data_IF_735181577237
#
_entry.id   IF_735181577237
#
_cell.length_a   1.000
_cell.length_b   1.000
_cell.length_c   1.000
_cell.angle_alpha   90.00
_cell.angle_beta   90.00
_cell.angle_gamma   90.00
#
_symmetry.space_group_name_H-M   'P 1'
#
loop_
_entity.id
_entity.type
_entity.pdbx_description
1 polymer ?
#
# COMPACT_ATOMS: atom_id res chain seq x y z
N UNK A 1 -14.10 -25.69 34.43
CA UNK A 1 -12.97 -25.21 33.39
C UNK A 1 -14.12 -24.70 32.28
N UNK A 2 -14.54 -23.64 32.09
CA UNK A 2 -15.30 -23.08 30.76
C UNK A 2 -14.32 -23.66 29.52
N UNK A 3 -15.12 -24.34 28.73
CA UNK A 3 -14.61 -25.23 27.18
C UNK A 3 -13.89 -23.87 26.62
N UNK A 4 -12.54 -23.44 26.41
CA UNK A 4 -12.27 -22.36 25.93
C UNK A 4 -12.08 -22.46 24.26
N UNK A 5 -13.30 -21.60 24.08
CA UNK A 5 -13.73 -21.73 22.58
C UNK A 5 -12.29 -21.66 21.66
N UNK A 6 -11.88 -22.69 20.64
CA UNK A 6 -10.65 -22.53 19.94
C UNK A 6 -11.09 -21.23 18.59
N UNK A 7 -10.48 -20.25 18.73
CA UNK A 7 -10.66 -19.46 17.70
C UNK A 7 -9.62 -19.10 16.58
N UNK A 8 -9.08 -20.39 15.78
CA UNK A 8 -7.82 -20.21 15.02
C UNK A 8 -7.19 -19.34 14.16
N UNK A 9 -6.62 -18.19 14.33
CA UNK A 9 -5.82 -17.43 13.95
C UNK A 9 -5.97 -17.50 12.61
N UNK A 10 -5.85 -16.52 11.78
CA UNK A 10 -5.95 -16.39 10.03
C UNK A 10 -4.90 -15.55 9.45
N UNK A 11 -3.37 -16.31 9.12
CA UNK A 11 -2.54 -15.44 8.59
C UNK A 11 -2.81 -14.81 6.73
N UNK A 12 -2.88 -13.85 6.22
CA UNK A 12 -2.25 -13.17 5.33
C UNK A 12 -1.02 -12.91 4.95
N UNK A 13 -0.41 -13.43 4.12
CA UNK A 13 0.93 -13.84 3.89
C UNK A 13 1.61 -12.27 2.54
N UNK A 14 2.01 -11.52 3.04
CA UNK A 14 2.76 -10.71 2.59
C UNK A 14 4.08 -10.55 1.60
N UNK A 15 4.76 -11.89 1.52
CA UNK A 15 6.05 -11.50 1.48
C UNK A 15 6.10 -11.15 -0.67
N UNK A 16 4.94 -11.51 -1.65
CA UNK A 16 4.97 -11.12 -3.09
C UNK A 16 4.55 -10.26 -3.23
N UNK A 17 3.94 -9.21 -2.26
CA UNK A 17 3.82 -7.65 -2.34
C UNK A 17 4.12 -6.55 -0.99
N UNK A 18 4.00 -6.34 0.17
CA UNK A 18 4.40 -5.22 0.84
C UNK A 18 5.44 -5.82 1.31
N UNK A 19 6.28 -6.95 1.48
CA UNK A 19 7.09 -7.27 2.26
C UNK A 19 8.24 -6.99 1.28
N UNK A 20 8.20 -7.10 -0.13
CA UNK A 20 9.80 -7.43 -0.97
C UNK A 20 9.51 -5.86 -1.53
N UNK A 21 8.19 -4.90 -1.65
CA UNK A 21 8.23 -3.55 -1.59
C UNK A 21 9.09 -2.13 -0.31
N UNK A 22 8.83 -2.81 0.88
CA UNK A 22 9.40 -2.45 1.86
C UNK A 22 10.99 -2.51 2.34
N UNK A 23 11.52 -3.85 1.44
CA UNK A 23 12.87 -4.32 1.75
C UNK A 23 14.27 -3.85 0.12
N UNK A 24 13.15 -4.11 -0.40
CA UNK A 24 13.78 -3.92 -1.75
C UNK A 24 12.82 -3.40 -2.92
N UNK A 25 12.55 -2.08 -2.52
CA UNK A 25 11.91 -1.17 -3.55
C UNK A 25 11.09 -2.21 -4.87
N UNK A 26 10.16 -2.89 -4.12
CA UNK A 26 9.06 -3.84 -4.91
C UNK A 26 10.27 -4.36 -6.46
N UNK A 27 11.27 -4.98 -6.34
CA UNK A 27 12.31 -5.61 -7.17
C UNK A 27 12.17 -6.75 -7.46
N UNK A 28 11.07 -7.44 -6.63
CA UNK A 28 11.02 -9.21 -6.69
C UNK A 28 10.37 -9.24 -8.47
N UNK A 29 11.33 -10.30 -9.03
CA UNK A 29 10.49 -10.54 -10.27
C UNK A 29 9.37 -11.66 -10.59
N UNK A 30 8.74 -11.42 -11.25
CA UNK A 30 7.54 -12.80 -11.61
C UNK A 30 8.44 -14.11 -11.37
N UNK A 31 9.38 -14.17 -12.29
CA UNK A 31 10.08 -15.03 -12.62
C UNK A 31 10.98 -15.51 -10.64
N UNK A 32 11.46 -15.04 -10.19
CA UNK A 32 11.26 -15.15 -8.57
C UNK A 32 10.00 -15.38 -8.00
N UNK A 33 8.85 -15.09 -8.29
CA UNK A 33 7.73 -15.60 -7.35
C UNK A 33 7.57 -17.32 -7.74
N UNK A 34 6.72 -17.07 -9.23
CA UNK A 34 6.35 -18.12 -9.54
C UNK A 34 7.18 -19.70 -9.02
N UNK A 35 8.69 -19.99 -8.83
CA UNK A 35 8.87 -21.51 -8.35
C UNK A 35 8.43 -22.06 -7.38
N UNK A 36 8.01 -21.01 -6.37
CA UNK A 36 7.06 -21.19 -4.78
C UNK A 36 5.86 -21.21 -4.78
N UNK A 37 5.42 -20.64 -5.74
CA UNK A 37 3.52 -20.38 -5.37
C UNK A 37 2.73 -21.95 -5.48
N UNK A 38 3.60 -22.92 -5.94
CA UNK A 38 2.94 -23.76 -5.62
C UNK A 38 2.68 -24.69 -3.89
N UNK A 39 3.96 -24.39 -3.36
CA UNK A 39 4.32 -24.55 -2.19
C UNK A 39 3.74 -23.73 -1.30
N UNK A 40 3.89 -22.56 -1.35
CA UNK A 40 2.62 -21.35 -0.76
C UNK A 40 1.08 -21.80 -0.80
N UNK A 41 0.57 -22.34 -2.23
CA UNK A 41 -0.40 -22.43 -1.89
C UNK A 41 -1.14 -23.51 -1.21
N UNK A 42 -0.38 -24.55 -1.18
CA UNK A 42 -0.54 -25.56 -0.01
C UNK A 42 -0.57 -25.69 1.20
N UNK A 43 0.14 -23.95 1.94
CA UNK A 43 0.53 -23.95 3.37
C UNK A 43 -1.11 -23.84 4.12
N UNK A 44 -1.90 -23.11 3.64
CA UNK A 44 -3.28 -23.21 4.27
C UNK A 44 -3.13 -20.96 4.41
N UNK A 45 -2.82 -20.41 4.10
CA UNK A 45 -2.86 -18.85 3.59
C UNK A 45 -4.14 -18.60 3.79
N UNK A 46 -4.93 -17.78 4.88
CA UNK A 46 -6.15 -17.34 4.60
C UNK A 46 -6.45 -16.07 2.97
N UNK A 47 -5.01 -15.64 2.82
CA UNK A 47 -4.84 -15.04 1.59
C UNK A 47 -2.68 -14.65 1.26
N UNK A 48 -2.48 -14.65 0.34
CA UNK A 48 -1.64 -13.77 -0.19
C UNK A 48 -1.62 -12.51 -0.58
N UNK A 49 -1.20 -11.67 -0.17
CA UNK A 49 -0.91 -10.09 -0.64
C UNK A 49 -0.18 -10.50 -2.14
N UNK A 50 -0.06 -10.04 -3.31
CA UNK A 50 0.50 -10.43 -4.70
C UNK A 50 0.39 -9.61 -5.38
N UNK A 51 0.15 -8.50 -5.38
CA UNK A 51 -0.73 -7.58 -6.56
C UNK A 51 -0.61 -5.88 -5.81
N UNK A 52 -0.84 -5.22 -6.72
CA UNK A 52 -1.34 -4.10 -6.51
C UNK A 52 -0.34 -2.68 -6.03
N UNK A 53 -0.61 -1.88 -4.90
CA UNK A 53 0.21 -0.80 -4.08
C UNK A 53 1.30 -0.05 -5.06
N UNK A 54 2.68 -0.36 -5.39
CA UNK A 54 3.43 -0.25 -6.10
C UNK A 54 4.14 -1.14 -6.88
N UNK A 55 3.80 -2.28 -6.83
CA UNK A 55 4.24 -3.44 -7.80
C UNK A 55 3.70 -3.22 -9.44
N UNK A 56 2.45 -2.57 -9.76
CA UNK A 56 1.97 -2.35 -10.68
C UNK A 56 3.14 -1.43 -11.60
N UNK A 57 3.22 -0.23 -10.89
CA UNK A 57 4.26 0.92 -11.47
C UNK A 57 5.77 0.28 -11.50
N UNK A 58 6.07 -0.31 -10.49
CA UNK A 58 7.81 -0.95 -10.45
C UNK A 58 7.99 -2.24 -11.78
N UNK A 59 6.54 -2.83 -12.18
CA UNK A 59 6.81 -3.87 -13.37
C UNK A 59 6.88 -3.09 -14.30
N UNK A 60 5.89 -2.08 -14.58
CA UNK A 60 6.56 -1.58 -16.36
C UNK A 60 7.56 -0.42 -16.13
N UNK A 61 8.11 -0.04 -15.31
CA UNK A 61 8.96 0.78 -15.34
C UNK A 61 10.22 0.56 -14.91
N UNK A 62 10.31 -0.34 -13.79
CA UNK A 62 12.09 -1.01 -13.86
C UNK A 62 12.35 -2.46 -13.81
N UNK A 63 10.75 -3.61 -13.97
CA UNK A 63 11.35 -5.03 -14.36
C UNK A 63 11.12 -5.20 -15.93
N UNK A 64 10.18 -4.25 -15.84
CA UNK A 64 10.09 -4.35 -17.71
C UNK A 64 8.87 -5.13 -17.72
N UNK A 65 8.34 -5.96 -16.99
CA UNK A 65 7.03 -6.99 -17.08
C UNK A 65 5.58 -6.80 -16.86
N UNK A 66 5.00 -7.25 -17.91
CA UNK A 66 3.95 -6.60 -17.81
C UNK A 66 2.84 -7.13 -16.54
N UNK A 67 2.32 -6.02 -15.42
CA UNK A 67 1.62 -6.42 -13.88
C UNK A 67 0.26 -7.48 -14.63
N UNK A 68 -0.25 -7.20 -15.20
CA UNK A 68 -1.83 -8.55 -15.71
C UNK A 68 -1.73 -9.31 -16.02
N UNK A 69 -0.12 -9.47 -16.47
CA UNK A 69 0.64 -11.19 -16.87
C UNK A 69 1.32 -11.70 -15.62
N UNK A 70 1.80 -11.07 -14.81
CA UNK A 70 2.41 -11.52 -13.72
C UNK A 70 0.94 -12.03 -12.53
N UNK A 71 0.01 -10.95 -12.80
CA UNK A 71 -1.45 -11.54 -12.00
C UNK A 71 -1.93 -12.71 -12.16
N UNK A 72 -1.85 -12.50 -13.58
CA UNK A 72 -2.71 -14.41 -14.45
C UNK A 72 -1.28 -15.40 -13.75
N UNK A 73 -0.56 -15.20 -14.09
CA UNK A 73 0.78 -16.28 -14.00
C UNK A 73 0.60 -16.53 -12.44
N UNK A 74 0.58 -15.80 -12.12
CA UNK A 74 0.50 -16.00 -10.16
C UNK A 74 -1.14 -17.14 -9.81
N UNK A 75 -1.99 -16.26 -10.59
CA UNK A 75 -3.54 -17.21 -10.20
C UNK A 75 -3.36 -18.34 -10.59
N UNK A 76 -2.47 -18.38 -11.98
CA UNK A 76 -2.66 -19.80 -12.38
C UNK A 76 -1.09 -20.85 -11.35
N UNK A 77 -0.65 -20.41 -10.80
CA UNK A 77 0.10 -21.03 -9.94
C UNK A 77 -1.05 -21.44 -8.11
N UNK A 78 -1.97 -20.34 -7.86
CA UNK A 78 -2.45 -20.09 -6.86
C UNK A 78 -3.75 -21.05 -7.15
N UNK A 79 -4.14 -22.26 -6.56
CA UNK A 79 -5.33 -22.97 -6.68
C UNK A 79 -6.39 -22.90 -5.75
N UNK A 80 -5.88 -23.08 -4.06
CA UNK A 80 -6.73 -23.00 -3.05
C UNK A 80 -6.75 -21.41 -2.02
N UNK A 81 -5.38 -20.97 -2.50
CA UNK A 81 -5.22 -19.49 -1.54
C UNK A 81 -5.57 -18.23 -2.00
N UNK A 82 -6.23 -17.51 -1.26
CA UNK A 82 -6.84 -16.29 -1.91
C UNK A 82 -5.81 -15.39 -2.29
N UNK A 83 -5.79 -14.71 -3.75
CA UNK A 83 -5.06 -13.45 -3.84
C UNK A 83 -5.70 -12.14 -3.84
N UNK A 84 -4.57 -11.37 -2.77
CA UNK A 84 -4.86 -10.01 -2.41
C UNK A 84 -4.14 -8.85 -3.17
N UNK A 85 -5.28 -8.30 -3.26
CA UNK A 85 -4.09 -6.89 -3.87
C UNK A 85 -4.46 -5.51 -2.96
N UNK A 86 -3.43 -4.79 -2.74
CA UNK A 86 -3.84 -3.15 -2.54
C UNK A 86 -4.00 -2.53 -3.22
N UNK A 87 -5.47 -1.08 -2.75
CA UNK A 87 -5.97 -0.41 -3.24
C UNK A 87 -6.07 0.96 -2.98
N UNK A 88 -5.77 1.61 -3.37
CA UNK A 88 -5.66 3.19 -3.03
C UNK A 88 -6.95 3.88 -3.38
N UNK A 89 -8.53 3.41 -2.67
CA UNK A 89 -9.88 4.03 -3.03
C UNK A 89 -9.88 4.78 -3.74
N UNK A 90 -10.37 6.33 -4.31
CA UNK A 90 -9.89 6.56 -5.59
C UNK A 90 -9.09 7.35 -6.23
N UNK A 91 -7.78 6.85 -6.15
CA UNK A 91 -6.43 6.92 -6.47
C UNK A 91 -5.90 5.80 -7.23
N UNK A 92 -6.92 4.76 -6.76
CA UNK A 92 -6.29 3.08 -7.96
C UNK A 92 -5.38 2.78 -7.34
N UNK A 93 -4.17 2.88 -7.90
CA UNK A 93 -2.60 2.49 -7.77
C UNK A 93 -1.42 4.08 -8.07
N UNK A 94 -2.23 5.11 -8.46
CA UNK A 94 -1.76 6.39 -8.43
C UNK A 94 -1.72 7.41 -7.03
N UNK A 95 -1.20 8.59 -7.85
CA UNK A 95 -1.20 9.43 -6.79
C UNK A 95 -2.23 10.89 -6.73
N UNK A 96 -3.20 10.33 -7.72
CA UNK A 96 -4.16 11.30 -7.94
C UNK A 96 -6.03 10.58 -7.87
N UNK A 97 -6.78 11.24 -7.49
CA UNK A 97 -7.87 10.80 -7.83
C UNK A 97 -8.32 10.55 -9.38
N UNK A 98 -9.33 9.44 -9.42
CA UNK A 98 -9.50 8.99 -10.89
C UNK A 98 -10.75 9.28 -11.27
N UNK A 99 -11.84 8.87 -12.30
CA UNK A 99 -13.19 9.09 -12.23
C UNK A 99 -13.28 7.50 -12.29
N UNK A 100 -14.79 7.73 -11.86
CA UNK A 100 -15.77 6.38 -10.92
C UNK A 100 -15.16 5.27 -12.20
N UNK A 101 -15.44 5.85 -13.41
CA UNK A 101 -15.65 4.67 -14.40
C UNK A 101 -14.39 3.99 -14.58
N UNK A 102 -12.80 4.65 -14.44
CA UNK A 102 -11.88 4.21 -14.22
C UNK A 102 -11.19 3.08 -13.42
N UNK A 103 -12.36 3.50 -11.93
CA UNK A 103 -12.13 3.27 -10.52
C UNK A 103 -12.57 1.44 -10.78
N UNK A 104 -13.93 1.69 -11.12
CA UNK A 104 -14.64 0.64 -11.73
C UNK A 104 -14.33 -0.31 -12.81
N UNK A 105 -13.96 0.34 -13.45
CA UNK A 105 -13.23 -0.98 -15.00
C UNK A 105 -11.81 -1.60 -14.08
N UNK A 106 -10.95 -0.57 -13.29
CA UNK A 106 -9.81 -1.33 -12.70
C UNK A 106 -10.13 -2.43 -11.62
N UNK A 107 -11.25 -2.25 -11.11
CA UNK A 107 -11.53 -3.49 -10.16
C UNK A 107 -12.41 -4.86 -10.64
N UNK A 108 -13.32 -4.20 -12.13
CA UNK A 108 -13.51 -5.10 -12.62
C UNK A 108 -12.96 -5.97 -13.30
N UNK A 109 -11.63 -5.30 -14.03
CA UNK A 109 -10.12 -6.14 -14.44
C UNK A 109 -9.59 -6.90 -13.74
N UNK A 110 -9.09 -6.60 -12.15
CA UNK A 110 -8.43 -6.79 -10.90
C UNK A 110 -9.19 -8.27 -10.44
N UNK A 111 -10.54 -8.37 -10.40
CA UNK A 111 -11.02 -9.48 -10.35
C UNK A 111 -11.19 -10.63 -11.52
N UNK A 112 -11.51 -10.16 -12.27
CA UNK A 112 -11.53 -10.72 -13.56
C UNK A 112 -10.13 -11.62 -14.34
N UNK A 113 -8.74 -10.83 -13.79
CA UNK A 113 -7.56 -11.90 -13.90
C UNK A 113 -7.11 -12.31 -12.38
N UNK A 114 -8.19 -12.29 -11.48
CA UNK A 114 -7.75 -13.40 -10.45
C UNK A 114 -7.60 -12.76 -9.27
N UNK A 115 -7.66 -11.41 -8.59
CA UNK A 115 -7.87 -11.15 -7.30
C UNK A 115 -9.35 -11.47 -7.00
N UNK A 116 -8.90 -12.05 -5.61
CA UNK A 116 -10.58 -12.46 -4.41
C UNK A 116 -10.56 -11.27 -3.70
N UNK A 117 -9.19 -11.06 -2.85
CA UNK A 117 -9.37 -9.70 -2.08
C UNK A 117 -8.95 -8.32 -2.42
N UNK A 118 -10.06 -6.89 -2.41
CA UNK A 118 -9.16 -5.55 -2.70
C UNK A 118 -9.30 -5.28 -1.36
N UNK A 119 -7.72 -5.09 -1.04
CA UNK A 119 -8.08 -4.32 -0.06
C UNK A 119 -8.09 -2.57 -0.45
N UNK A 120 -9.30 -2.29 0.34
CA UNK A 120 -9.04 -0.85 -0.43
C UNK A 120 -9.04 0.63 1.16
N UNK A 121 -8.18 1.35 0.51
CA UNK A 121 -7.89 2.56 1.41
C UNK A 121 -7.52 3.59 0.71
N UNK A 122 -8.07 4.75 1.55
CA UNK A 122 -8.17 6.17 1.69
C UNK A 122 -6.54 6.98 2.10
N UNK A 123 -6.04 7.84 2.19
CA UNK A 123 -4.89 8.40 2.64
C UNK A 123 -4.81 9.55 3.74
N UNK A 124 -6.19 9.71 3.41
CA UNK A 124 -7.33 10.67 4.95
C UNK A 124 -7.57 9.74 5.75
N UNK A 125 -8.38 8.70 5.15
CA UNK A 125 -9.41 8.27 5.78
C UNK A 125 -10.63 8.43 5.78
N UNK A 126 -10.88 9.53 4.48
CA UNK A 126 -12.05 9.64 4.03
C UNK A 126 -12.71 8.85 3.32
N UNK A 127 -13.79 8.23 3.70
CA UNK A 127 -14.96 7.08 3.28
C UNK A 127 -15.30 7.22 1.91
N UNK A 128 -15.84 8.60 1.64
CA UNK A 128 -16.09 8.44 0.34
C UNK A 128 -15.62 8.21 -1.19
N UNK A 129 -14.31 8.45 -0.42
CA UNK A 129 -13.11 8.06 -1.60
C UNK A 129 -13.03 6.70 -1.51
N UNK A 130 -13.72 5.95 -0.92
CA UNK A 130 -13.58 4.03 -0.81
C UNK A 130 -14.77 3.67 -1.30
N UNK A 131 -16.33 4.83 -1.52
CA UNK A 131 -17.48 3.79 -1.79
C UNK A 131 -17.52 2.81 -3.72
N UNK A 132 -16.98 3.91 -4.34
CA UNK A 132 -17.05 3.53 -5.35
C UNK A 132 -16.29 1.78 -6.20
N UNK A 133 -15.24 2.01 -5.11
CA UNK A 133 -14.44 0.66 -5.05
C UNK A 133 -14.94 -0.52 -4.39
N UNK A 134 -15.48 -0.16 -3.33
CA UNK A 134 -16.96 -1.44 -2.59
C UNK A 134 -17.57 -1.64 -3.40
N UNK A 135 -18.50 -0.74 -4.01
CA UNK A 135 -19.46 -0.78 -4.44
C UNK A 135 -19.06 -1.81 -5.88
N UNK A 136 -18.19 -1.73 -6.46
CA UNK A 136 -17.57 -1.86 -7.91
C UNK A 136 -17.04 -4.17 -7.12
N UNK A 137 -16.40 -3.94 -6.23
CA UNK A 137 -16.37 -4.93 -5.64
C UNK A 137 -17.41 -5.97 -5.54
N UNK A 138 -17.96 -5.96 -4.54
CA UNK A 138 -19.37 -6.27 -4.51
C UNK A 138 -20.32 -6.43 -6.08
N UNK A 139 -20.24 -5.42 -6.68
CA UNK A 139 -20.73 -5.70 -7.80
C UNK A 139 -20.05 -7.25 -8.75
N UNK A 140 -18.53 -7.22 -8.50
CA UNK A 140 -18.25 -8.36 -9.33
C UNK A 140 -17.89 -9.36 -8.57
N UNK A 141 -18.55 -9.59 -7.55
CA UNK A 141 -18.56 -10.88 -6.44
C UNK A 141 -17.11 -11.15 -5.79
N UNK A 142 -16.40 -10.01 -5.53
CA UNK A 142 -14.81 -10.29 -4.82
C UNK A 142 -15.45 -9.59 -3.29
N UNK A 143 -14.10 -9.45 -2.34
CA UNK A 143 -14.32 -9.76 -1.63
C UNK A 143 -13.40 -8.29 -0.91
N UNK A 144 -14.54 -7.14 -0.61
CA UNK A 144 -14.57 -5.88 -0.34
C UNK A 144 -13.71 -5.71 1.19
N UNK A 145 -12.48 -5.59 1.26
CA UNK A 145 -11.31 -5.47 2.67
C UNK A 145 -10.93 -3.96 2.76
N UNK A 146 -12.04 -3.12 3.61
CA UNK A 146 -12.08 -1.57 3.68
C UNK A 146 -10.66 -1.56 5.08
N UNK A 147 -9.19 -0.63 4.59
CA UNK A 147 -8.55 -0.97 5.41
C UNK A 147 -8.76 1.04 6.24
N UNK A 148 -8.75 0.80 7.26
CA UNK A 148 -8.17 2.18 8.04
C UNK A 148 -6.89 2.52 8.43
N UNK A 149 -6.46 3.60 7.84
CA UNK A 149 -4.81 4.02 8.01
C UNK A 149 -4.75 4.29 9.68
N UNK A 150 -3.90 3.77 10.31
CA UNK A 150 -3.97 4.09 11.82
C UNK A 150 -2.78 5.03 11.81
N UNK A 151 -3.20 6.03 12.85
CA UNK A 151 -1.96 6.57 13.19
C UNK A 151 -2.39 7.71 14.80
N UNK A 152 -1.28 8.69 15.03
CA UNK A 152 -1.70 9.30 16.80
C UNK A 152 -2.27 10.56 16.18
N UNK A 153 -3.10 10.91 17.29
CA UNK A 153 -3.43 12.36 17.35
C UNK A 153 -4.68 12.58 18.41
N UNK A 154 -4.96 13.51 18.75
CA UNK A 154 -6.16 13.80 19.59
C UNK A 154 -7.34 13.47 18.96
N UNK A 155 -7.42 13.20 17.28
CA UNK A 155 -8.41 13.59 16.53
C UNK A 155 -8.63 11.63 16.97
N UNK A 156 -8.13 11.19 16.42
CA UNK A 156 -8.04 9.52 16.46
C UNK A 156 -8.30 8.57 17.98
N UNK A 157 -9.48 9.20 18.58
CA UNK A 157 -10.04 8.64 19.61
C UNK A 157 -10.41 6.83 19.50
N UNK A 158 -10.80 6.29 20.55
CA UNK A 158 -11.40 5.06 20.39
C UNK A 158 -13.18 4.51 20.08
N UNK A 159 -13.98 6.13 20.20
CA UNK A 159 -14.93 6.50 19.13
C UNK A 159 -14.61 7.15 18.00
N UNK A 160 -14.12 7.43 17.89
CA UNK A 160 -13.42 8.09 15.92
C UNK A 160 -13.50 6.53 15.31
N UNK A 161 -12.61 5.40 15.72
CA UNK A 161 -12.28 3.99 15.43
C UNK A 161 -13.54 3.39 15.24
N UNK A 162 -14.47 3.50 16.36
CA UNK A 162 -15.84 2.75 16.49
C UNK A 162 -16.97 2.91 15.39
N UNK A 163 -16.50 4.36 15.41
CA UNK A 163 -17.56 5.55 14.41
C UNK A 163 -16.65 4.97 12.96
N UNK A 164 -15.58 5.36 12.36
CA UNK A 164 -14.92 4.40 11.06
C UNK A 164 -15.17 2.94 10.74
N UNK A 165 -15.41 2.31 11.38
CA UNK A 165 -15.67 0.66 11.65
C UNK A 165 -17.34 0.52 11.37
N UNK A 166 -17.91 1.19 11.81
CA UNK A 166 -19.59 1.68 11.36
C UNK A 166 -19.94 1.59 10.21
N UNK A 167 -19.15 2.77 9.75
CA UNK A 167 -19.41 3.39 7.97
C UNK A 167 -18.31 2.63 7.66
N UNK A 168 -17.67 1.63 7.70
CA UNK A 168 -16.86 0.40 6.50
C UNK A 168 -18.05 -0.24 6.59
N UNK A 169 -18.76 -1.07 7.87
CA UNK A 169 -19.75 -1.80 7.43
C UNK A 169 -21.06 -1.53 6.62
N UNK A 170 -21.45 -0.35 6.88
CA UNK A 170 -22.53 0.32 6.43
C UNK A 170 -22.83 0.27 5.20
N UNK A 171 -21.08 0.23 4.57
CA UNK A 171 -20.70 0.48 3.08
C UNK A 171 -20.86 -0.79 2.41
N UNK A 172 -21.21 -1.44 3.15
CA UNK A 172 -20.72 -2.85 2.69
C UNK A 172 -19.52 -4.12 2.49
N UNK A 173 -18.51 -3.30 3.14
CA UNK A 173 -17.22 -4.20 3.28
C UNK A 173 -17.91 -5.17 3.82
N UNK A 174 -16.75 -6.73 3.16
CA UNK A 174 -16.88 -7.64 4.12
C UNK A 174 -15.75 -7.98 5.27
N UNK A 175 -15.00 -7.56 5.19
CA UNK A 175 -13.91 -7.27 6.30
C UNK A 175 -12.79 -5.62 6.56
N UNK A 176 -12.99 -5.65 8.02
CA UNK A 176 -12.20 -4.45 7.94
C UNK A 176 -10.62 -4.79 8.63
N UNK A 177 -9.72 -4.27 8.05
CA UNK A 177 -8.46 -3.90 8.52
C UNK A 177 -8.02 -2.48 9.18
N UNK A 178 -6.84 -2.76 9.98
CA UNK A 178 -6.52 -1.57 10.84
C UNK A 178 -5.01 -1.78 10.08
N UNK A 179 -4.62 -0.45 9.11
CA UNK A 179 -3.53 -0.51 8.75
C UNK A 179 -1.92 0.49 9.21
N UNK A 180 -1.51 -0.48 9.80
CA UNK A 180 -0.18 0.79 10.56
C UNK A 180 0.74 0.88 9.79
N UNK A 181 1.18 1.66 9.26
CA UNK A 181 2.13 1.34 7.85
C UNK A 181 3.58 2.06 8.78
N UNK A 182 3.61 2.46 10.00
CA UNK A 182 4.22 2.98 10.65
C UNK A 182 5.25 2.11 11.57
N UNK A 183 4.12 0.87 12.27
CA UNK A 183 4.32 0.72 13.86
C UNK A 183 4.44 1.56 14.87
N UNK A 184 3.02 2.23 14.68
CA UNK A 184 2.84 3.34 15.33
C UNK A 184 1.79 2.59 16.80
N UNK A 185 1.34 1.08 16.29
CA UNK A 185 0.24 0.82 17.01
C UNK A 185 0.93 -0.22 18.17
N UNK A 186 1.24 0.22 19.72
CA UNK A 186 1.91 -0.45 21.04
C UNK A 186 0.61 -1.39 21.46
N UNK A 187 1.28 -2.38 22.05
CA UNK A 187 0.47 -3.79 22.77
C UNK A 187 -0.58 -3.55 23.41
N UNK A 188 -0.37 -2.24 24.25
CA UNK A 188 -1.55 -2.21 25.27
C UNK A 188 -3.00 -1.77 24.36
N UNK A 189 -2.46 -0.62 23.16
CA UNK A 189 -3.28 0.02 22.77
C UNK A 189 -3.49 -0.82 21.54
N UNK A 190 -3.44 -1.49 21.14
CA UNK A 190 -3.50 -2.96 19.86
C UNK A 190 -4.98 -3.47 21.24
N UNK A 191 -4.77 -3.64 22.27
CA UNK A 191 -6.29 -4.28 23.08
C UNK A 191 -7.24 -3.24 22.77
N UNK A 192 -7.21 -2.10 23.45
CA UNK A 192 -7.87 -1.33 23.44
C UNK A 192 -8.58 -0.64 22.26
N UNK A 193 -8.32 -0.70 21.24
CA UNK A 193 -8.53 -0.30 20.13
C UNK A 193 -9.34 -1.70 19.02
N UNK A 194 -8.90 -3.07 19.35
CA UNK A 194 -9.58 -4.31 19.22
C UNK A 194 -10.63 -4.33 20.20
N UNK A 195 -10.90 -4.71 20.90
CA UNK A 195 -11.93 -4.82 21.63
C UNK A 195 -12.76 -3.48 21.48
N UNK A 196 -12.43 -2.80 20.59
CA UNK A 196 -13.62 -1.48 20.89
C UNK A 196 -14.01 -1.87 19.40
N UNK A 197 -13.36 -2.03 18.55
CA UNK A 197 -13.75 -2.64 17.17
C UNK A 197 -14.64 -3.21 16.91
N UNK A 198 -14.34 -4.82 17.73
CA UNK A 198 -15.21 -5.46 17.87
C UNK A 198 -16.52 -5.88 18.74
N UNK A 199 -16.59 -4.21 19.22
CA UNK A 199 -18.15 -3.74 19.74
C UNK A 199 -19.08 -3.16 19.32
N UNK A 200 -18.06 -2.66 17.82
CA UNK A 200 -18.73 -1.93 17.39
C UNK A 200 -19.26 -2.21 15.61
N UNK A 201 -18.44 -3.34 15.20
CA UNK A 201 -18.93 -3.86 14.02
C UNK A 201 -19.02 -5.49 14.27
N UNK A 202 -19.69 -6.21 13.69
CA UNK A 202 -19.44 -7.58 13.16
C UNK A 202 -18.57 -7.95 11.86
N UNK A 203 -18.16 -7.12 11.28
CA UNK A 203 -16.68 -7.63 10.34
C UNK A 203 -15.69 -8.19 11.16
N UNK A 204 -14.63 -9.29 10.16
CA UNK A 204 -13.86 -9.87 10.69
C UNK A 204 -13.06 -8.80 10.14
N UNK A 205 -12.23 -8.31 11.47
CA UNK A 205 -10.98 -7.77 11.81
C UNK A 205 -9.69 -8.30 11.74
N UNK A 206 -8.81 -7.79 10.43
CA UNK A 206 -7.28 -8.25 10.34
C UNK A 206 -6.55 -6.83 10.75
N UNK A 207 -5.52 -6.95 11.02
CA UNK A 207 -4.31 -6.29 11.85
C UNK A 207 -3.17 -6.40 10.78
N UNK A 208 -2.69 -5.35 10.33
CA UNK A 208 -1.29 -5.01 9.57
C UNK A 208 -0.84 -3.92 9.69
N UNK A 209 0.45 -4.52 10.70
CA UNK A 209 1.93 -3.66 11.19
C UNK A 209 2.61 -3.80 10.84
N UNK A 210 3.90 -2.82 10.40
CA UNK A 210 5.60 -2.49 9.99
C UNK A 210 6.00 -2.65 11.41
N UNK A 211 7.01 -3.05 11.41
CA UNK A 211 8.27 -3.66 12.38
C UNK A 211 8.74 -2.61 12.53
N UNK A 212 8.63 -1.50 12.11
CA UNK A 212 9.54 -0.34 11.96
C UNK A 212 9.93 0.58 13.63
N UNK A 213 8.90 0.50 14.95
CA UNK A 213 9.23 0.60 16.31
C UNK A 213 9.98 -0.18 16.76
N UNK A 214 9.82 -1.93 16.31
CA UNK A 214 10.58 -2.75 17.17
C UNK A 214 9.18 -3.41 17.75
N UNK A 215 7.70 -3.15 17.66
CA UNK A 215 6.98 -3.66 18.87
C UNK A 215 5.91 -4.56 18.48
N UNK A 216 6.10 -4.69 16.85
CA UNK A 216 4.75 -5.47 16.05
C UNK A 216 4.09 -6.99 16.37
N UNK A 217 5.19 -7.71 16.91
CA UNK A 217 5.30 -9.09 17.17
C UNK A 217 4.22 -8.89 18.47
N UNK A 218 4.89 -8.12 19.33
CA UNK A 218 3.78 -7.80 20.66
C UNK A 218 2.47 -7.46 20.61
N UNK A 219 2.62 -6.69 19.44
CA UNK A 219 0.59 -6.10 19.06
C UNK A 219 0.03 -7.20 18.50
N UNK A 220 0.92 -7.72 17.60
CA UNK A 220 -0.35 -8.80 17.24
C UNK A 220 -0.53 -9.69 17.83
N UNK A 221 0.39 -10.05 19.46
CA UNK A 221 -0.31 -11.11 19.80
C UNK A 221 -0.79 -10.03 21.09
N UNK A 222 -1.01 -8.94 21.36
CA UNK A 222 -2.25 -8.38 21.89
C UNK A 222 -3.66 -8.17 21.57
N UNK A 223 -3.21 -8.51 20.37
CA UNK A 223 -4.46 -7.67 18.93
C UNK A 223 -5.30 -9.09 18.79
N UNK A 224 -4.56 -10.06 19.48
CA UNK A 224 -5.30 -11.70 18.82
C UNK A 224 -5.69 -11.79 20.26
N UNK A 225 -4.87 -11.86 21.52
CA UNK A 225 -5.61 -12.08 22.89
C UNK A 225 -6.85 -10.94 22.79
N UNK A 226 -7.28 -9.68 22.15
CA UNK A 226 -8.57 -8.77 22.25
C UNK A 226 -9.12 -9.38 21.08
N UNK A 227 -9.25 -10.52 20.42
CA UNK A 227 -10.25 -10.78 19.35
C UNK A 227 -10.01 -10.55 18.06
N UNK A 228 -8.49 -10.04 17.21
CA UNK A 228 -8.44 -9.78 15.93
C UNK A 228 -8.27 -10.78 15.39
N UNK A 229 -8.60 -11.29 13.83
CA UNK A 229 -9.60 -12.50 13.26
C UNK A 229 -8.12 -12.75 12.39
N UNK A 230 -7.34 -11.94 11.80
CA UNK A 230 -5.85 -11.67 10.78
C UNK A 230 -5.42 -11.14 10.97
N UNK A 231 -3.93 -11.88 10.53
CA UNK A 231 -2.77 -10.74 10.85
C UNK A 231 -2.45 -10.85 10.00
N UNK A 232 -1.37 -9.75 9.30
CA UNK A 232 -0.46 -9.75 7.84
C UNK A 232 0.91 -10.16 8.44
N UNK A 233 1.75 -10.83 7.79
CA UNK A 233 3.53 -11.45 8.44
C UNK A 233 3.81 -11.56 6.94
N UNK A 234 5.16 -11.74 6.85
CA UNK A 234 6.01 -12.02 6.07
C UNK A 234 6.55 -13.29 6.22
N UNK A 235 7.09 -14.12 5.30
CA UNK A 235 8.05 -15.08 5.37
C UNK A 235 9.54 -14.08 6.18
N UNK A 236 10.62 -15.25 6.69
CA UNK A 236 11.37 -14.49 7.59
C UNK A 236 12.46 -13.51 6.82
N UNK A 237 13.02 -14.16 5.74
CA UNK A 237 14.19 -13.37 4.62
C UNK A 237 13.83 -12.31 4.36
N UNK A 238 12.10 -11.67 4.15
CA UNK A 238 11.69 -10.74 3.66
C UNK A 238 10.64 -9.86 5.08
N UNK A 239 11.16 -10.17 6.32
CA UNK A 239 10.25 -9.79 7.43
C UNK A 239 11.02 -8.99 8.09
N UNK A 240 10.38 -7.96 9.57
CA UNK A 240 11.01 -7.39 10.42
C UNK A 240 11.58 -6.18 9.44
N UNK A 241 11.98 -5.26 10.40
CA UNK A 241 12.57 -3.86 9.96
C UNK A 241 11.38 -2.92 9.47
N UNK A 242 11.68 -2.75 8.50
CA UNK A 242 10.48 -1.78 7.79
C UNK A 242 9.33 -2.93 7.20
N UNK A 243 9.54 -4.23 7.05
CA UNK A 243 8.46 -4.84 6.82
C UNK A 243 7.19 -5.68 7.95
N UNK A 244 7.15 -6.50 7.61
CA UNK A 244 6.03 -6.80 8.95
C UNK A 244 7.08 -8.15 9.75
N UNK A 245 6.25 -8.60 10.94
CA UNK A 245 6.34 -9.34 11.80
C UNK A 245 6.94 -11.05 10.79
N UNK A 246 7.48 -12.04 11.54
CA UNK A 246 8.07 -13.39 10.61
C UNK A 246 6.93 -14.02 10.46
N UNK A 247 6.26 -14.67 9.80
CA UNK A 247 5.55 -15.72 9.81
C UNK A 247 5.25 -16.82 10.80
N UNK A 248 6.14 -17.47 10.30
CA UNK A 248 6.92 -18.91 10.98
C UNK A 248 6.89 -18.17 12.22
N UNK A 249 7.99 -17.50 13.12
CA UNK A 249 7.90 -17.02 14.40
C UNK A 249 6.44 -16.38 15.05
N UNK A 250 5.30 -15.64 14.44
CA UNK A 250 4.16 -16.00 14.29
C UNK A 250 3.31 -17.27 14.89
N UNK A 251 3.65 -17.91 13.31
CA UNK A 251 3.21 -19.24 13.61
C UNK A 251 3.18 -20.09 15.08
N UNK A 252 4.41 -20.02 15.09
CA UNK A 252 5.33 -20.64 16.22
C UNK A 252 4.86 -19.87 17.66
N UNK A 253 4.42 -18.71 18.03
CA UNK A 253 3.52 -18.03 19.07
C UNK A 253 2.72 -18.28 19.37
N UNK A 254 1.49 -18.76 18.48
CA UNK A 254 0.33 -19.25 18.74
C UNK A 254 0.27 -20.70 18.78
N UNK A 255 1.25 -21.35 18.71
CA UNK A 255 1.07 -23.08 18.71
C UNK A 255 0.97 -23.29 19.73
N UNK A 256 -0.39 -24.58 19.95
CA UNK A 256 -1.00 -24.88 21.43
C UNK A 256 -1.65 -23.92 21.83
N UNK A 257 -2.02 -22.23 21.48
CA UNK A 257 -3.09 -21.57 22.27
C UNK A 257 -4.29 -22.33 21.53
N UNK A 258 -5.46 -21.22 22.17
CA UNK A 258 -6.82 -21.59 21.33
C UNK A 258 -6.31 -20.83 20.10
N UNK A 259 -5.65 -19.78 19.87
CA UNK A 259 -5.33 -19.11 18.34
C UNK A 259 -4.36 -20.10 17.37
N UNK A 260 -4.19 -21.16 18.02
CA UNK A 260 -3.50 -22.03 16.83
C UNK A 260 -3.40 -22.12 15.68
N UNK A 261 -2.71 -21.02 14.72
CA UNK A 261 -3.07 -21.06 13.23
C UNK A 261 -3.35 -22.66 12.58
N UNK A 262 -2.88 -23.69 12.84
CA UNK A 262 -2.68 -25.01 12.13
C UNK A 262 -1.94 -25.02 10.94
N UNK A 263 -0.99 -23.99 10.97
CA UNK A 263 -0.06 -24.01 9.53
C UNK A 263 1.27 -24.97 10.38
N UNK A 264 1.93 -25.45 8.99
CA UNK A 264 3.09 -26.55 8.86
C UNK A 264 4.41 -25.82 8.99
N UNK A 265 4.62 -25.87 10.22
CA UNK A 265 6.35 -25.50 10.02
C UNK A 265 7.40 -25.97 9.39
N UNK A 266 7.28 -27.07 8.87
CA UNK A 266 8.14 -27.96 8.01
C UNK A 266 7.74 -27.11 6.34
N UNK A 267 6.38 -26.69 6.32
CA UNK A 267 6.41 -26.70 5.02
C UNK A 267 6.73 -25.05 4.99
N UNK A 268 6.38 -24.07 5.86
CA UNK A 268 7.15 -22.32 6.10
C UNK A 268 8.79 -22.56 5.72
N UNK A 269 9.04 -24.01 6.44
CA UNK A 269 10.88 -23.65 5.86
C UNK A 269 11.40 -23.86 4.94
N UNK A 270 10.25 -24.86 4.14
CA UNK A 270 11.23 -25.07 2.74
C UNK A 270 10.67 -23.51 2.02
N UNK A 271 9.51 -22.75 2.31
CA UNK A 271 9.79 -21.52 1.60
C UNK A 271 10.60 -19.89 2.39
N UNK A 272 10.78 -20.76 3.39
CA UNK A 272 11.84 -19.97 4.01
C UNK A 272 13.07 -20.08 3.09
N UNK A 273 13.64 -21.15 3.12
CA UNK A 273 14.90 -22.12 2.49
C UNK A 273 14.79 -21.28 0.70
N UNK A 274 13.79 -21.21 -0.02
CA UNK A 274 13.25 -20.46 -1.27
C UNK A 274 14.04 -19.05 -1.20
N UNK A 275 13.27 -18.47 -0.09
CA UNK A 275 13.33 -16.76 -0.27
C UNK A 275 14.78 -16.07 0.21
N UNK A 276 15.55 -17.47 1.19
CA UNK A 276 16.65 -16.61 1.43
C UNK A 276 17.75 -16.21 0.41
N UNK A 277 18.14 -17.80 -0.47
CA UNK A 277 19.62 -16.44 -1.36
C UNK A 277 18.97 -15.38 -2.06
N UNK A 278 17.37 -15.14 -2.34
CA UNK A 278 17.04 -13.98 -3.14
C UNK A 278 17.14 -12.95 -1.97
N UNK A 279 16.95 -12.95 -0.71
CA UNK A 279 17.35 -11.67 0.13
C UNK A 279 19.37 -11.76 0.06
N UNK A 280 19.86 -12.66 0.23
CA UNK A 280 21.16 -12.62 0.27
C UNK A 280 21.79 -12.00 -1.22
N UNK A 281 20.98 -12.18 -2.46
CA UNK A 281 21.89 -11.28 -3.51
C UNK A 281 21.21 -10.46 -3.58
N UNK A 282 19.72 -9.83 -3.03
CA UNK A 282 19.70 -8.22 -2.58
C UNK A 282 20.56 -7.72 -1.78
N UNK A 283 20.54 -8.17 -0.84
CA UNK A 283 22.39 -7.90 0.10
C UNK A 283 23.34 -7.18 -0.55
N UNK A 284 23.94 -8.43 -1.52
CA UNK A 284 25.00 -8.01 -2.28
C UNK A 284 25.02 -7.48 -2.97
N UNK A 285 24.70 -7.49 -4.24
CA UNK A 285 23.52 -5.67 -4.70
C UNK A 285 22.96 -4.93 -4.27
N UNK A 286 23.48 -4.12 -3.11
CA UNK A 286 22.68 -3.22 -2.13
C UNK A 286 21.45 -2.73 -2.56
N UNK A 287 20.63 -3.48 -3.09
CA UNK A 287 19.41 -3.24 -3.51
C UNK A 287 18.38 -3.30 -2.14
N UNK A 288 18.61 -4.43 -1.39
CA UNK A 288 18.47 -4.74 0.10
C UNK A 288 19.14 -3.42 1.02
N UNK A 289 19.21 -2.46 1.17
CA UNK A 289 19.75 -1.76 2.09
C UNK A 289 20.00 -2.15 3.51
N UNK A 290 20.83 -2.52 4.60
CA UNK A 290 20.73 -2.94 5.87
C UNK A 290 20.31 -2.00 6.84
N UNK A 291 20.08 -0.44 6.36
CA UNK A 291 19.75 0.44 7.35
C UNK A 291 18.48 0.01 7.87
N UNK A 292 17.55 -0.53 6.52
CA UNK A 292 16.13 -0.54 6.51
C UNK A 292 15.69 -1.84 7.66
N UNK A 293 16.51 -2.75 8.09
CA UNK A 293 16.55 -3.89 9.04
C UNK A 293 16.70 -3.58 10.19
N UNK A 294 16.97 -2.40 10.42
CA UNK A 294 16.97 -2.33 12.02
C UNK A 294 15.41 -1.29 12.39
N UNK A 295 15.20 -1.45 14.09
CA UNK A 295 14.22 -1.31 14.58
C UNK A 295 14.63 0.29 15.10
N UNK A 296 13.48 1.53 14.90
CA UNK A 296 13.66 2.57 15.67
C UNK A 296 12.54 3.06 16.53
N UNK A 297 12.71 3.09 17.52
CA UNK A 297 11.54 3.64 18.92
C UNK A 297 11.12 5.01 18.21
N UNK A 298 11.95 5.51 18.14
CA UNK A 298 11.87 7.15 17.84
C UNK A 298 10.61 7.60 16.63
N UNK A 299 10.07 6.35 15.52
CA UNK A 299 9.31 6.22 14.84
C UNK A 299 8.02 6.56 15.86
N UNK A 300 7.36 6.04 16.63
CA UNK A 300 6.79 6.49 17.81
C UNK A 300 6.35 8.20 18.15
N UNK A 301 7.39 8.97 18.02
CA UNK A 301 7.45 10.23 18.17
C UNK A 301 7.31 11.28 16.92
N UNK A 302 7.89 10.57 15.36
CA UNK A 302 7.44 11.34 14.27
C UNK A 302 6.43 10.95 13.54
N UNK A 303 6.25 9.37 14.04
CA UNK A 303 5.52 9.10 13.27
C UNK A 303 5.60 8.57 11.69
N UNK A 304 6.57 9.06 11.31
CA UNK A 304 7.19 8.58 9.79
C UNK A 304 7.47 6.93 9.63
N UNK A 305 6.36 6.87 8.16
CA UNK A 305 7.04 5.45 7.95
C UNK A 305 8.26 5.27 7.13
N UNK A 306 8.83 4.31 7.16
CA UNK A 306 10.31 3.71 6.66
C UNK A 306 10.17 3.96 5.61
N UNK A 307 9.63 3.89 4.41
CA UNK A 307 9.82 4.24 2.87
C UNK A 307 10.01 5.96 2.54
N UNK A 308 8.93 6.59 3.69
CA UNK A 308 9.18 8.42 3.56
C UNK A 308 10.74 8.64 3.67
N UNK A 309 11.10 7.87 4.98
CA UNK A 309 12.31 8.34 5.55
C UNK A 309 13.52 8.30 4.57
N UNK A 310 13.89 7.00 3.62
CA UNK A 310 14.47 6.73 2.33
C UNK A 310 14.19 8.22 1.74
N UNK A 311 13.08 8.66 0.90
CA UNK A 311 12.82 9.64 0.52
C UNK A 311 13.14 11.14 0.90
N UNK A 312 13.00 10.90 1.80
CA UNK A 312 13.94 12.54 2.65
C UNK A 312 15.06 12.48 2.20
N UNK A 313 16.14 11.65 2.93
CA UNK A 313 17.26 11.34 2.71
C UNK A 313 17.58 11.21 1.03
N UNK A 314 17.01 11.25 0.28
CA UNK A 314 17.25 11.53 -0.92
C UNK A 314 17.17 12.44 -1.50
N UNK A 315 15.85 13.77 -1.31
CA UNK A 315 16.23 14.62 -1.37
C UNK A 315 16.91 15.79 -0.66
N UNK A 316 17.09 15.54 0.43
CA UNK A 316 17.99 16.38 1.05
C UNK A 316 19.69 16.38 0.31
N UNK A 317 20.17 15.05 0.10
CA UNK A 317 21.35 14.81 -0.71
C UNK A 317 20.99 15.21 -2.32
N UNK A 318 19.93 15.34 -2.80
CA UNK A 318 20.14 15.99 -4.03
C UNK A 318 20.20 17.88 -3.76
N UNK A 319 19.31 18.31 -2.86
CA UNK A 319 19.43 19.61 -2.23
C UNK A 319 21.27 20.18 -2.16
N UNK A 320 21.88 19.00 -1.37
CA UNK A 320 23.12 18.95 -0.86
C UNK A 320 22.73 19.72 0.78
N UNK A 321 22.01 19.24 1.50
CA UNK A 321 21.43 19.54 2.86
C UNK A 321 21.20 18.51 3.45
N UNK A 322 21.87 17.44 3.20
CA UNK A 322 22.23 16.30 4.73
C UNK A 322 22.42 16.57 5.94
N UNK A 323 22.80 17.45 6.16
CA UNK A 323 22.90 18.26 7.77
C UNK A 323 21.69 18.57 8.10
N UNK A 324 20.54 19.12 7.45
CA UNK A 324 19.36 19.09 7.55
C UNK A 324 18.40 17.98 8.21
N UNK A 325 18.95 17.06 7.67
CA UNK A 325 17.78 15.52 8.40
C UNK A 325 17.45 16.04 9.65
N UNK A 326 17.59 16.13 10.83
CA UNK A 326 17.27 16.21 11.87
C UNK A 326 16.13 17.40 11.69
N UNK A 327 16.29 18.50 11.38
CA UNK A 327 15.35 19.54 11.01
C UNK A 327 14.30 19.34 10.53
N UNK A 328 14.30 18.43 9.55
CA UNK A 328 12.75 18.15 8.55
C UNK A 328 12.31 17.19 9.49
N UNK A 329 12.88 16.11 10.38
CA UNK A 329 12.33 15.07 10.95
C UNK A 329 11.17 16.08 12.19
N UNK A 330 11.94 17.16 12.57
CA UNK A 330 10.88 17.75 13.39
C UNK A 330 9.77 18.88 13.16
N UNK A 331 9.76 19.10 11.85
CA UNK A 331 9.11 19.86 11.13
C UNK A 331 7.55 18.88 10.54
N UNK A 332 7.88 17.78 10.08
CA UNK A 332 7.21 16.81 9.70
C UNK A 332 6.09 16.78 11.00
N UNK A 333 5.67 16.58 11.92
CA UNK A 333 4.54 16.59 13.05
C UNK A 333 3.93 18.22 13.14
N UNK A 334 4.55 19.01 12.84
CA UNK A 334 4.50 20.35 12.42
C UNK A 334 3.37 20.47 10.79
N UNK A 335 4.36 20.70 9.77
CA UNK A 335 3.25 20.17 8.96
C UNK A 335 2.19 19.19 9.13
N UNK A 336 2.26 18.31 9.40
CA UNK A 336 1.05 17.36 9.34
C UNK A 336 0.36 18.23 10.43
N UNK A 337 -0.12 18.90 11.50
CA UNK A 337 -0.35 19.57 12.15
C UNK A 337 -1.27 20.39 11.60
N UNK A 338 -0.91 21.06 10.75
CA UNK A 338 -1.00 22.46 9.96
C UNK A 338 -2.10 21.54 8.67
N UNK A 339 -1.97 20.85 7.87
CA UNK A 339 -2.84 19.82 7.43
C UNK A 339 -3.80 19.00 7.42
N UNK A 340 -4.10 19.54 8.85
CA UNK A 340 -5.44 18.76 9.72
C UNK A 340 -5.11 17.27 9.87
N UNK A 341 -3.92 17.07 10.12
CA UNK A 341 -3.44 15.90 11.27
C UNK A 341 -3.61 14.30 10.30
N UNK A 342 -3.17 14.70 9.07
CA UNK A 342 -3.18 12.71 8.01
C UNK A 342 -2.32 11.89 8.51
N UNK A 343 -3.16 10.96 8.36
CA UNK A 343 -2.58 9.53 8.42
C UNK A 343 -1.16 9.55 7.64
N UNK A 344 -0.05 9.16 7.72
CA UNK A 344 1.42 9.47 6.94
C UNK A 344 1.59 8.05 5.77
N UNK A 345 0.46 8.12 5.61
CA UNK A 345 0.36 6.85 3.87
C UNK A 345 0.73 7.14 2.79
N UNK A 346 0.71 6.79 1.74
CA UNK A 346 1.06 7.16 0.20
C UNK A 346 -0.32 7.46 -0.22
N UNK A 347 -0.33 8.73 -0.55
CA UNK A 347 0.39 9.81 -1.33
C UNK A 347 0.98 10.96 0.28
N UNK A 348 -0.07 10.72 0.94
CA UNK A 348 -0.38 12.06 2.18
C UNK A 348 1.46 12.33 2.81
N UNK A 349 1.57 11.30 3.27
CA UNK A 349 3.20 11.12 3.83
C UNK A 349 4.53 12.08 3.07
N UNK A 350 4.10 11.49 1.65
CA UNK A 350 5.18 12.30 0.38
C UNK A 350 4.77 13.64 0.71
N UNK A 351 3.59 13.99 0.26
CA UNK A 351 2.93 15.36 0.44
C UNK A 351 3.34 16.18 1.54
N UNK A 352 3.40 15.55 2.86
CA UNK A 352 3.58 16.16 4.14
C UNK A 352 5.18 16.66 4.01
N UNK A 353 6.04 15.42 3.71
CA UNK A 353 7.17 14.79 3.79
C UNK A 353 8.00 15.99 3.06
N UNK A 354 7.81 15.69 1.47
CA UNK A 354 8.03 17.38 0.79
C UNK A 354 8.13 18.59 1.16
N UNK A 355 7.15 19.10 1.69
CA UNK A 355 6.58 20.10 2.32
C UNK A 355 7.62 20.78 3.51
N UNK A 356 7.74 20.04 4.17
CA UNK A 356 8.67 19.68 5.29
C UNK A 356 9.90 19.77 4.98
N UNK A 357 10.47 19.02 3.78
CA UNK A 357 12.17 19.34 3.43
C UNK A 357 11.75 21.24 3.08
N UNK A 358 10.92 21.44 1.93
CA UNK A 358 10.83 22.31 1.37
C UNK A 358 10.53 23.74 2.58
N UNK A 359 10.16 23.71 3.68
CA UNK A 359 10.00 24.73 4.77
C UNK A 359 11.71 24.79 5.34
N UNK A 360 12.56 23.75 5.27
CA UNK A 360 13.44 23.69 5.96
C UNK A 360 14.96 24.65 4.93
N UNK A 361 14.93 23.91 4.01
CA UNK A 361 15.40 24.45 2.72
C UNK A 361 15.58 25.86 2.93
N UNK A 362 14.15 26.06 2.85
CA UNK A 362 13.68 27.85 1.80
C UNK A 362 14.32 28.42 3.47
N UNK A 363 14.44 27.84 4.60
CA UNK A 363 14.75 28.42 5.96
C UNK A 363 13.34 29.30 6.18
N UNK A 364 11.98 29.12 5.70
CA UNK A 364 10.65 29.67 6.12
C UNK A 364 9.76 29.17 5.64
N UNK A 365 9.15 28.40 6.76
CA UNK A 365 7.78 27.95 6.76
C UNK A 365 6.69 28.27 5.44
N UNK A 366 6.54 27.43 4.25
CA UNK A 366 5.12 27.54 3.32
C UNK A 366 6.18 28.74 1.93
N UNK A 367 7.01 29.16 2.30
CA UNK A 367 7.58 30.12 1.18
C UNK A 367 7.74 29.13 0.27
N UNK A 368 7.98 27.50 -0.29
CA UNK A 368 8.22 26.91 -1.44
C UNK A 368 6.48 26.05 -1.11
N UNK A 369 5.86 25.96 -1.64
CA UNK A 369 5.12 25.15 -1.97
C UNK A 369 4.88 24.17 -2.87
N UNK A 370 4.88 22.79 -2.93
CA UNK A 370 4.78 21.94 -4.22
C UNK A 370 3.44 21.92 -4.31
N UNK A 371 2.80 21.82 -5.58
CA UNK A 371 1.76 21.65 -6.28
C UNK A 371 0.90 20.62 -5.64
N UNK A 372 1.26 19.14 -4.94
CA UNK A 372 0.95 18.55 -4.12
C UNK A 372 0.16 19.35 -2.63
N UNK A 373 0.97 20.02 -1.86
CA UNK A 373 0.66 20.61 -1.12
C UNK A 373 -0.18 21.68 -1.10
N UNK A 374 -1.12 22.41 -2.17
CA UNK A 374 -1.83 22.86 -2.76
C UNK A 374 -2.87 22.55 -2.94
N UNK A 375 -2.79 21.03 -3.27
CA UNK A 375 -4.44 20.41 -3.93
C UNK A 375 -4.64 19.68 -2.31
N UNK A 376 -3.93 19.39 -1.79
CA UNK A 376 -4.57 19.11 -0.82
C UNK A 376 -5.09 19.99 0.01
N UNK A 377 -4.67 20.84 0.34
CA UNK A 377 -5.08 22.37 1.06
C UNK A 377 -6.68 22.82 -0.11
N UNK A 378 -6.48 22.52 -1.00
CA UNK A 378 -7.76 22.68 -1.99
C UNK A 378 -8.73 21.76 -1.97
N UNK A 379 -8.49 20.62 -0.93
CA UNK A 379 -9.39 19.43 -0.86
C UNK A 379 -9.39 18.47 -2.18
N UNK A 380 -8.94 18.42 -3.01
CA UNK A 380 -8.41 17.71 -3.81
C UNK A 380 -8.33 15.89 -3.90
N UNK A 381 -7.80 15.52 -2.70
CA UNK A 381 -7.57 14.35 -2.16
C UNK A 381 -8.82 13.57 -1.11
N UNK A 382 -9.87 14.73 -0.47
CA UNK A 382 -11.06 14.78 0.43
C UNK A 382 -10.61 15.74 1.79
N UNK A 383 -11.47 14.78 2.82
CA UNK A 383 -11.41 15.34 4.05
C UNK A 383 -10.48 15.49 4.79
N UNK A 384 -9.67 15.90 5.83
CA UNK A 384 -8.56 15.34 7.28
C UNK A 384 -9.78 15.10 8.29
N UNK A 385 -9.22 14.80 9.00
CA UNK A 385 -10.23 14.66 10.25
C UNK A 385 -10.70 15.96 11.04
N UNK A 386 -9.08 16.83 11.03
CA UNK A 386 -9.25 18.42 11.91
C UNK A 386 -9.23 19.18 10.47
N UNK A 387 -9.67 20.45 10.52
CA UNK A 387 -9.80 21.07 9.42
C UNK A 387 -7.97 21.37 9.22
N UNK A 388 -7.58 21.92 8.31
CA UNK A 388 -6.37 22.37 7.83
C UNK A 388 -6.24 24.22 9.07
N UNK A 389 -5.19 24.24 8.96
CA UNK A 389 -4.62 25.63 9.71
C UNK A 389 -5.12 26.78 9.08
N UNK A 390 -5.90 27.31 9.53
CA UNK A 390 -6.65 28.51 8.21
C UNK A 390 -5.25 29.37 7.61
N UNK A 391 -4.60 30.20 8.56
CA UNK A 391 -3.88 30.74 7.74
C UNK A 391 -2.54 30.37 7.19
N UNK A 392 -2.52 29.18 7.23
CA UNK A 392 -1.34 28.13 6.69
C UNK A 392 -2.23 27.79 5.04
N UNK A 393 -3.78 27.45 5.33
CA UNK A 393 -4.13 27.15 4.04
C UNK A 393 -4.36 28.22 3.10
N UNK A 394 -4.57 29.47 3.67
CA UNK A 394 -4.57 31.03 3.59
C UNK A 394 -3.29 31.68 2.31
N UNK A 395 -2.37 30.82 3.10
CA UNK A 395 -1.09 31.27 2.61
C UNK A 395 -0.66 30.39 1.18
N UNK A 396 -1.03 29.44 1.43
CA UNK A 396 -1.18 28.21 0.39
C UNK A 396 -1.91 28.49 -1.45
N UNK A 397 -3.33 28.83 -0.88
CA UNK A 397 -4.34 28.66 -1.63
C UNK A 397 -4.52 30.13 -2.30
N UNK A 398 -4.46 31.00 -1.16
CA UNK A 398 -4.71 32.77 -1.65
C UNK A 398 -6.25 32.65 -1.44
N UNK A 399 -6.86 33.12 -2.30
CA UNK A 399 -8.18 33.56 -2.52
C UNK A 399 -9.16 32.15 -3.41
N UNK A 400 -8.45 31.22 -3.64
CA UNK A 400 -9.03 30.00 -4.16
C UNK A 400 -9.80 29.33 -2.98
N UNK A 401 -11.01 28.75 -3.74
CA UNK A 401 -12.57 28.00 -2.53
C UNK A 401 -11.86 26.96 -2.82
N UNK A 402 -11.53 26.02 -1.85
CA UNK A 402 -11.72 24.86 -1.44
C UNK A 402 -12.90 23.95 -1.70
N UNK A 403 -12.37 23.05 -2.50
CA UNK A 403 -13.53 21.99 -2.59
C UNK A 403 -14.00 20.88 -1.04
N UNK A 404 -15.60 21.12 -1.03
CA UNK A 404 -15.94 20.17 0.25
C UNK A 404 -16.97 19.00 0.02
N UNK A 405 -16.99 18.57 -1.28
CA UNK A 405 -17.61 17.50 -2.38
C UNK A 405 -16.53 16.42 -2.45
N UNK A 406 -17.02 15.21 -2.52
CA UNK A 406 -15.95 13.92 -3.29
C UNK A 406 -15.44 14.52 -3.72
N UNK A 407 -13.68 14.40 -4.33
CA UNK A 407 -12.85 15.23 -5.08
C UNK A 407 -13.65 14.63 -6.60
N UNK A 408 -13.73 13.03 -6.64
CA UNK A 408 -14.40 12.67 -8.20
C UNK A 408 -15.75 12.94 -8.68
N UNK A 409 -16.33 13.96 -7.54
CA UNK A 409 -17.74 14.12 -8.24
C UNK A 409 -17.37 15.40 -9.11
N UNK A 410 -16.05 15.83 -9.24
CA UNK A 410 -15.77 17.15 -10.01
C UNK A 410 -15.40 16.31 -11.64
N UNK A 411 -14.89 15.17 -11.45
CA UNK A 411 -13.71 14.52 -12.68
C UNK A 411 -15.33 13.70 -13.75
N UNK A 412 -15.05 14.43 -14.60
CA UNK A 412 -15.80 13.53 -15.75
C UNK A 412 -15.30 12.03 -16.12
N UNK A 413 -16.17 10.92 -16.39
CA UNK A 413 -15.96 10.10 -17.28
C UNK A 413 -14.26 10.14 -18.03
N UNK A 414 -13.59 9.54 -17.89
CA UNK A 414 -12.40 9.23 -18.52
C UNK A 414 -12.17 8.16 -19.22
N UNK A 415 -12.64 6.74 -18.98
CA UNK A 415 -12.40 5.58 -19.57
C UNK A 415 -12.60 5.77 -21.43
N UNK A 416 -13.35 6.24 -21.75
CA UNK A 416 -13.44 6.56 -23.57
C UNK A 416 -12.12 7.60 -24.08
N UNK A 417 -11.91 8.37 -23.39
CA UNK A 417 -10.55 9.12 -23.76
C UNK A 417 -9.52 8.53 -23.35
N UNK A 418 -8.92 7.46 -22.64
CA UNK A 418 -7.96 7.03 -22.59
C UNK A 418 -7.72 5.63 -23.58
N UNK A 419 -8.92 5.19 -23.73
CA UNK A 419 -9.45 4.43 -24.63
C UNK A 419 -8.58 4.50 -25.88
N UNK A 420 -8.89 5.95 -26.48
CA UNK A 420 -8.41 6.56 -27.55
C UNK A 420 -7.40 7.13 -27.56
N UNK A 421 -6.99 7.18 -26.47
CA UNK A 421 -5.29 7.77 -26.52
C UNK A 421 -3.93 6.69 -26.49
N UNK A 422 -4.72 4.99 -26.08
CA UNK A 422 -4.43 4.56 -25.89
C UNK A 422 -4.38 3.39 -26.87
N UNK A 423 -5.19 3.39 -27.97
CA UNK A 423 -5.55 2.72 -28.71
C UNK A 423 -4.39 1.88 -30.06
N UNK A 424 -3.28 3.32 -30.23
CA UNK A 424 -1.97 2.39 -30.45
C UNK A 424 -1.50 1.75 -30.45
N UNK A 425 -1.34 1.47 -29.68
CA UNK A 425 -0.57 0.56 -28.42
C UNK A 425 -0.98 -0.88 -27.79
N UNK A 426 -2.81 -0.74 -27.77
CA UNK A 426 -3.52 -1.91 -26.95
C UNK A 426 -3.18 -2.91 -28.14
N UNK A 427 -2.95 -4.27 -27.16
CA UNK A 427 -2.60 -5.30 -27.23
C UNK A 427 -4.22 -5.71 -26.62
N UNK A 428 -4.29 -5.77 -25.00
CA UNK A 428 -5.11 -6.13 -24.29
C UNK A 428 -6.58 -5.02 -23.66
N UNK A 429 -7.11 -5.61 -23.26
CA UNK A 429 -8.14 -4.55 -22.70
C UNK A 429 -7.44 -3.74 -21.37
N UNK A 430 -6.42 -4.67 -20.42
CA UNK A 430 -5.85 -3.70 -19.54
C UNK A 430 -5.17 -2.99 -19.89
N UNK A 431 -4.83 -2.88 -20.45
CA UNK A 431 -3.49 -1.71 -21.24
C UNK A 431 -3.88 -0.43 -21.05
N UNK A 432 -5.47 -0.01 -21.44
CA UNK A 432 -6.22 1.25 -21.12
C UNK A 432 -5.51 0.85 -19.59
N UNK A 433 -5.99 0.62 -18.52
CA UNK A 433 -5.84 0.84 -17.70
C UNK A 433 -4.42 1.29 -16.99
N UNK A 434 -3.29 0.65 -17.81
CA UNK A 434 -2.10 0.86 -17.54
C UNK A 434 -1.54 2.13 -18.14
N UNK A 435 -2.22 2.38 -18.88
CA UNK A 435 -2.17 3.59 -19.68
C UNK A 435 -2.55 4.93 -18.91
N UNK A 436 -3.99 4.51 -18.00
CA UNK A 436 -4.29 5.67 -17.43
C UNK A 436 -3.76 6.12 -16.12
N UNK A 437 -2.97 4.78 -15.49
CA UNK A 437 -2.61 5.36 -14.51
C UNK A 437 -1.15 5.70 -14.27
N UNK A 438 -0.51 5.39 -15.77
CA UNK A 438 0.85 5.92 -15.94
C UNK A 438 1.28 5.72 -17.09
N UNK A 439 0.88 6.79 -17.85
CA UNK A 439 0.89 6.98 -19.14
C UNK A 439 2.36 7.29 -19.64
N UNK A 440 3.08 7.66 -19.66
CA UNK A 440 4.64 7.93 -20.23
C UNK A 440 5.18 6.69 -19.76
N UNK A 441 5.01 6.07 -18.61
CA UNK A 441 5.28 4.86 -18.22
C UNK A 441 5.15 3.55 -19.13
N UNK A 442 3.50 3.67 -19.15
CA UNK A 442 3.06 2.49 -20.11
C UNK A 442 3.27 2.47 -21.53
N UNK A 443 3.57 3.27 -22.37
CA UNK A 443 4.21 3.96 -23.31
C UNK A 443 5.56 3.55 -23.45
N UNK A 444 6.30 3.85 -22.90
CA UNK A 444 7.65 3.20 -23.01
C UNK A 444 7.70 1.51 -22.88
N UNK A 445 6.60 1.50 -21.48
CA UNK A 445 6.47 -0.29 -21.60
C UNK A 445 5.71 -1.29 -22.91
N UNK A 446 5.41 -0.16 -23.62
CA UNK A 446 4.44 -0.37 -24.97
C UNK A 446 5.20 -1.25 -25.70
N UNK A 447 5.72 0.21 -26.30
CA UNK A 447 6.96 0.10 -27.28
C UNK A 447 8.19 -0.66 -26.90
N UNK A 448 8.78 -1.24 -25.66
CA UNK A 448 9.47 -2.43 -25.13
C UNK A 448 9.08 -3.80 -25.84
N UNK A 449 7.60 -4.08 -24.86
CA UNK A 449 6.87 -5.12 -25.22
C UNK A 449 6.57 -5.60 -26.79
N UNK A 450 6.64 -4.38 -27.87
CA UNK A 450 6.82 -4.44 -29.29
C UNK A 450 8.17 -4.70 -29.48
N UNK A 451 8.64 -4.46 -29.07
CA UNK A 451 10.03 -4.62 -29.76
C UNK A 451 10.91 -6.24 -29.31
N UNK A 452 10.27 -6.68 -28.48
CA UNK A 452 10.29 -8.09 -28.00
C UNK A 452 9.77 -8.83 -28.88
N UNK A 453 8.59 -8.20 -29.09
CA UNK A 453 7.53 -9.41 -29.96
C UNK A 453 7.92 -9.34 -31.75
N UNK A 454 8.41 -8.24 -31.94
CA UNK A 454 8.95 -7.80 -33.17
C UNK A 454 10.54 -8.37 -33.58
N UNK A 455 11.55 -8.72 -32.73
CA UNK A 455 12.79 -8.50 -32.27
C UNK A 455 13.12 -6.91 -33.65
N UNK A 456 12.51 -6.51 -33.45
CA UNK A 456 12.79 -4.35 -33.66
C UNK A 456 12.41 -3.36 -32.64
N UNK A 457 13.68 -3.03 -32.76
CA UNK A 457 13.71 -1.62 -31.93
C UNK A 457 13.01 -0.80 -32.16
N UNK A 458 11.67 -0.43 -32.08
CA UNK A 458 11.18 1.38 -32.83
C UNK A 458 11.94 2.54 -32.67
N UNK A 459 12.99 2.70 -31.35
CA UNK A 459 13.46 3.83 -31.39
C UNK A 459 14.83 3.90 -32.40
N UNK A 460 15.00 2.50 -32.88
CA UNK A 460 16.20 2.46 -33.98
C UNK A 460 15.92 2.24 -35.30
N UNK A 461 14.35 1.95 -35.75
CA UNK A 461 13.72 1.58 -36.71
C UNK A 461 13.33 3.14 -37.36
N UNK A 462 14.42 3.70 -37.87
CA UNK A 462 13.87 4.56 -38.69
C UNK A 462 12.98 4.14 -39.81
N UNK A 463 11.44 5.29 -39.76
CA UNK A 463 10.35 4.78 -40.83
C UNK A 463 10.95 5.78 -42.50
N UNK A 464 12.23 6.77 -41.98
CA UNK A 464 12.51 7.26 -43.07
C UNK A 464 13.88 6.26 -44.26
N UNK A 465 14.55 5.63 -43.69
CA UNK A 465 15.20 4.51 -43.63
C UNK A 465 14.81 3.28 -43.79
N UNK A 466 15.68 2.77 -45.18
CA UNK A 466 15.56 1.58 -45.89
C UNK A 466 16.49 0.10 -45.42
N UNK A 467 16.81 0.77 -44.39
CA UNK A 467 18.00 0.08 -43.66
C UNK A 467 17.37 -0.30 -42.36
N UNK A 468 17.04 -1.85 -41.92
CA UNK A 468 16.25 -2.19 -40.98
C UNK A 468 17.43 -3.52 -40.07
N UNK A 469 17.91 -2.98 -38.99
CA UNK A 469 18.39 -3.80 -38.19
C UNK A 469 18.19 -5.46 -38.40
N UNK A 470 19.09 -6.25 -38.78
CA UNK A 470 18.95 -7.69 -38.58
C UNK A 470 18.84 -8.66 -37.37
#
# INVERSE_FOLDING_TARGET
MSEVVKKPLKITETVLRDAHQSLIATRMTTEQMLPIVDKMDKVGYNAVECWGGATFDACLRFLKEDPWDRLRKLRDGFKNTKLQMLFRGQNILGYRPYADDVVEYFVQKSIANGIDIIRIFDCLNDVRNLQTAVTACNKEKGHAQVALSYTLGDAYTLDYWMEMAKKVEDMGADSLCIKDMAGLLVPTKATELIQALKSATNLPIELHTHYTSGVASMTYMKAVEAGCDIIDTAMSPFSMGTSQPATEVMVETFKGTPYDTGLSQDKLAEITDYFAPIREEALKSGLLNPKVLGVNIKTLRYQVPGGMLSNLVSQLKEAGKEDKYQEVLEEIPRVRKDFGEPPLVTPSSQIVGTQAVMNVISGERYKLVPKESKKIMLGEFGQTVKPFNAEVQKKIIGDETPITCRPADLIAPQLPQFEKECAQWKQQDEDVLSYALFPKVAEEFFKYREAQQTKVDAAVADTESKAYPV
#
